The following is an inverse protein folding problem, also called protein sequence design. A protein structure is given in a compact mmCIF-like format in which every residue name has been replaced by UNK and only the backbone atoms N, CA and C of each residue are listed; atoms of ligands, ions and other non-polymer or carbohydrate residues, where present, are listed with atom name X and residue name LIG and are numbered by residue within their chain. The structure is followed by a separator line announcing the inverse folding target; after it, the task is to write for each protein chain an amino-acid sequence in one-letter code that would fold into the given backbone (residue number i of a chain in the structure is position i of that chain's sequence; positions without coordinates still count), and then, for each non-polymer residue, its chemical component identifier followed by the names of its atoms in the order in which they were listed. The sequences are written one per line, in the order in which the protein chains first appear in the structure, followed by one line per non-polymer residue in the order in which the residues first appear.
data_IF_486830294663
#
_entry.id   IF_486830294663
#
_cell.length_a   1.000
_cell.length_b   1.000
_cell.length_c   1.000
_cell.angle_alpha   90.00
_cell.angle_beta   90.00
_cell.angle_gamma   90.00
#
_symmetry.space_group_name_H-M   'P 1'
#
loop_
_entity.id
_entity.type
_entity.pdbx_description
1 polymer ?
#
# COMPACT_ATOMS: atom_id res chain seq x y z
N UNK A 1 1.44 -3.33 -35.38
CA UNK A 1 1.26 -2.03 -35.09
C UNK A 1 1.72 -1.01 -35.64
N UNK A 2 0.37 0.01 -36.62
CA UNK A 2 0.92 0.88 -36.81
C UNK A 2 1.26 2.02 -35.54
N UNK A 3 2.02 3.06 -36.41
CA UNK A 3 2.67 4.11 -35.63
C UNK A 3 1.39 5.32 -34.47
N UNK A 4 0.75 5.07 -35.40
CA UNK A 4 -0.97 5.54 -33.90
C UNK A 4 -0.99 4.30 -33.55
N UNK A 5 -1.26 3.33 -33.62
CA UNK A 5 -1.47 2.52 -32.51
C UNK A 5 -0.77 2.31 -31.37
N UNK A 6 1.21 2.63 -31.64
CA UNK A 6 2.30 2.57 -30.72
C UNK A 6 1.87 3.62 -29.80
N UNK A 7 1.50 4.97 -30.35
CA UNK A 7 1.15 5.78 -29.54
C UNK A 7 0.14 6.29 -28.46
N UNK A 8 -1.58 5.42 -29.11
CA UNK A 8 -2.05 5.27 -28.67
C UNK A 8 -1.97 4.41 -27.14
N UNK A 9 -1.38 3.58 -27.59
CA UNK A 9 -1.06 2.18 -26.01
C UNK A 9 -0.12 2.88 -25.12
N UNK A 10 1.12 3.46 -25.84
CA UNK A 10 2.22 3.87 -24.74
C UNK A 10 1.15 5.57 -24.06
N UNK A 11 0.09 6.59 -24.50
CA UNK A 11 -0.73 7.46 -23.60
C UNK A 11 -1.45 6.74 -23.13
N UNK A 12 -1.97 5.62 -23.71
CA UNK A 12 -3.14 4.75 -22.42
C UNK A 12 -2.50 4.02 -21.50
N UNK A 13 -1.19 3.36 -21.78
CA UNK A 13 -0.45 2.50 -20.87
C UNK A 13 0.03 3.85 -19.74
N UNK A 14 0.49 4.91 -19.95
CA UNK A 14 1.34 5.64 -18.92
C UNK A 14 0.12 6.43 -17.84
N UNK A 15 -0.94 6.84 -18.98
CA UNK A 15 -2.52 6.96 -18.18
C UNK A 15 -2.84 6.47 -16.66
N UNK A 16 -3.59 5.39 -17.60
CA UNK A 16 -4.07 4.29 -16.45
C UNK A 16 -2.85 3.44 -15.51
N UNK A 17 -1.40 3.10 -16.18
CA UNK A 17 -0.75 3.38 -14.64
C UNK A 17 -0.05 4.06 -13.94
N UNK A 18 -0.57 5.43 -14.62
CA UNK A 18 -0.06 6.18 -13.74
C UNK A 18 -1.52 6.10 -11.87
N UNK A 19 -3.02 5.66 -13.03
CA UNK A 19 -3.72 6.03 -11.82
C UNK A 19 -3.99 4.30 -10.88
N UNK A 20 -3.37 3.07 -11.57
CA UNK A 20 -2.97 2.11 -10.83
C UNK A 20 -1.73 2.22 -10.05
N UNK A 21 -0.75 2.36 -10.38
CA UNK A 21 0.55 3.13 -9.96
C UNK A 21 -0.06 3.74 -8.03
N UNK A 22 -0.61 4.65 -8.42
CA UNK A 22 -1.01 5.39 -7.80
C UNK A 22 -1.56 4.78 -6.15
N UNK A 23 -2.05 3.74 -6.15
CA UNK A 23 -2.59 2.76 -5.59
C UNK A 23 -1.57 1.82 -4.67
N UNK A 24 -0.67 1.60 -5.77
CA UNK A 24 0.68 0.69 -5.55
C UNK A 24 1.59 1.98 -4.60
N UNK A 25 1.73 2.91 -4.96
CA UNK A 25 1.97 3.95 -4.20
C UNK A 25 1.89 3.83 -2.57
N UNK A 26 0.61 3.82 -2.45
CA UNK A 26 -0.32 4.82 -1.33
C UNK A 26 -0.06 3.03 -0.46
N UNK A 27 -0.38 2.02 -0.68
CA UNK A 27 -0.07 0.59 -0.09
C UNK A 27 1.99 0.39 0.20
N UNK A 28 2.92 1.10 -0.84
CA UNK A 28 4.30 1.40 -0.71
C UNK A 28 4.96 1.99 -0.01
N UNK A 29 4.19 2.41 -0.11
CA UNK A 29 4.09 3.59 1.44
C UNK A 29 3.69 3.13 2.66
N UNK A 30 2.61 2.50 2.83
CA UNK A 30 2.43 2.01 4.11
C UNK A 30 3.39 1.10 4.55
N UNK A 31 3.78 0.31 3.48
CA UNK A 31 5.12 -0.82 4.08
C UNK A 31 6.28 -0.28 4.12
N UNK A 32 6.82 0.87 3.79
CA UNK A 32 7.84 1.53 3.94
C UNK A 32 7.68 2.01 5.44
N UNK A 33 6.67 2.75 5.68
CA UNK A 33 6.39 3.31 7.31
C UNK A 33 6.46 2.09 8.23
N UNK A 34 6.20 0.90 8.12
CA UNK A 34 6.26 0.12 8.97
C UNK A 34 7.54 -0.30 9.05
N UNK A 35 8.45 -0.71 7.90
CA UNK A 35 9.47 -1.05 7.81
C UNK A 35 10.70 -0.04 8.39
N UNK A 36 10.44 0.98 7.97
CA UNK A 36 11.42 2.00 8.60
C UNK A 36 11.59 2.22 10.35
N UNK A 37 10.10 1.95 11.01
CA UNK A 37 10.25 1.71 12.08
C UNK A 37 10.67 0.28 13.15
N UNK A 38 10.13 -1.03 12.14
CA UNK A 38 10.27 -2.01 13.11
C UNK A 38 11.72 -2.81 12.30
N UNK A 39 12.01 -2.65 11.22
CA UNK A 39 13.12 -2.99 10.60
C UNK A 39 12.78 -4.66 10.10
N UNK A 40 11.52 -5.08 9.63
CA UNK A 40 11.13 -6.14 9.67
C UNK A 40 9.45 -5.92 8.37
N UNK A 41 9.76 -6.61 7.20
CA UNK A 41 8.77 -6.67 6.68
C UNK A 41 7.44 -7.15 7.22
N UNK A 42 6.05 -6.79 7.09
CA UNK A 42 4.69 -6.88 7.28
C UNK A 42 4.37 -7.45 5.65
N UNK A 43 4.20 -8.64 6.32
CA UNK A 43 3.67 -9.78 5.52
C UNK A 43 1.79 -9.68 5.76
N UNK A 44 1.80 -8.71 6.50
CA UNK A 44 -0.33 -8.98 6.39
C UNK A 44 -0.95 -7.91 5.37
N UNK A 45 0.23 -6.75 5.26
CA UNK A 45 -0.33 -5.42 4.64
C UNK A 45 -1.34 -5.69 3.63
N UNK A 46 -1.09 -6.50 2.61
CA UNK A 46 -2.18 -7.05 1.46
C UNK A 46 -3.44 -7.59 2.12
N UNK A 47 -3.16 -8.23 3.20
CA UNK A 47 -4.21 -8.87 4.25
C UNK A 47 -5.44 -7.53 4.44
N UNK A 48 -4.25 -6.69 5.04
CA UNK A 48 -4.97 -5.47 5.90
C UNK A 48 -5.67 -4.86 4.84
N UNK A 49 -5.18 -4.81 3.59
CA UNK A 49 -5.88 -4.00 2.77
C UNK A 49 -6.86 -4.74 2.42
N UNK A 50 -7.09 -6.22 1.96
CA UNK A 50 -8.26 -6.55 1.71
C UNK A 50 -9.30 -6.78 2.76
N UNK A 51 -8.97 -6.61 4.02
CA UNK A 51 -10.13 -6.40 5.26
C UNK A 51 -10.45 -4.96 4.98
N UNK A 52 -10.03 -3.86 4.64
CA UNK A 52 -10.33 -2.92 4.37
C UNK A 52 -11.60 -2.77 3.19
N UNK A 53 -11.57 -3.56 2.35
CA UNK A 53 -12.85 -3.96 0.97
C UNK A 53 -13.66 -4.76 2.03
N UNK A 54 -13.37 -5.50 2.19
CA UNK A 54 -14.55 -6.66 2.81
C UNK A 54 -15.42 -5.70 3.89
N UNK A 55 -14.94 -4.79 4.87
CA UNK A 55 -15.69 -3.80 5.64
C UNK A 55 -16.68 -2.75 4.73
N UNK A 56 -15.81 -2.33 4.01
CA UNK A 56 -16.54 -1.75 2.93
C UNK A 56 -17.59 -2.03 2.46
N UNK A 57 -17.16 -3.72 1.91
CA UNK A 57 -18.34 -4.16 1.11
C UNK A 57 -19.51 -4.55 1.54
N UNK A 58 -19.34 -5.17 3.21
CA UNK A 58 -20.23 -5.15 3.98
C UNK A 58 -21.39 -4.40 4.68
N UNK A 59 -20.38 -3.29 4.79
CA UNK A 59 -21.09 -2.18 5.22
C UNK A 59 -22.35 -1.94 4.07
N UNK A 60 -21.94 -1.79 2.87
CA UNK A 60 -22.57 -0.96 1.91
C UNK A 60 -23.49 -2.32 1.27
N UNK A 61 -23.46 -3.26 0.98
CA UNK A 61 -24.13 -4.35 0.26
C UNK A 61 -24.83 -5.12 1.20
N UNK A 62 -24.66 -5.38 2.43
CA UNK A 62 -25.51 -5.80 3.43
C UNK A 62 -25.87 -5.18 4.52
N UNK A 63 -25.99 -3.69 4.87
CA UNK A 63 -25.84 -2.92 5.71
C UNK A 63 -27.25 -1.61 4.84
N UNK A 64 -26.49 -1.63 3.50
CA UNK A 64 -27.00 -0.59 3.01
C UNK A 64 -26.40 0.87 2.95
N UNK A 65 -25.51 0.98 3.99
CA UNK A 65 -25.09 2.40 4.30
C UNK A 65 -24.66 2.89 3.34
N UNK A 66 -25.02 4.65 3.49
CA UNK A 66 -23.93 5.71 2.36
C UNK A 66 -23.09 5.74 2.64
N UNK A 67 -22.38 5.65 1.08
CA UNK A 67 -20.63 5.87 1.36
C UNK A 67 -20.10 7.25 2.45
N UNK A 68 -20.68 7.96 2.54
CA UNK A 68 -20.75 9.24 3.44
C UNK A 68 -20.47 8.59 5.10
N UNK A 69 -20.81 7.82 5.41
CA UNK A 69 -20.67 6.71 6.33
C UNK A 69 -19.43 5.28 6.37
N UNK A 70 -20.14 4.66 5.71
CA UNK A 70 -18.87 3.91 4.97
C UNK A 70 -17.39 4.24 4.87
N UNK A 71 -17.17 5.27 4.71
CA UNK A 71 -15.84 5.99 4.09
C UNK A 71 -15.03 5.48 5.74
N UNK A 72 -15.78 6.82 6.80
CA UNK A 72 -15.19 7.18 7.89
C UNK A 72 -14.94 5.65 8.77
N UNK A 73 -16.19 4.97 8.82
CA UNK A 73 -16.04 3.58 9.40
C UNK A 73 -15.19 2.98 8.78
N UNK A 74 -14.88 2.49 8.05
CA UNK A 74 -13.71 1.47 7.08
C UNK A 74 -12.47 2.03 7.23
N UNK A 75 -11.92 3.16 7.47
CA UNK A 75 -10.95 3.89 7.50
C UNK A 75 -10.49 3.46 9.12
N UNK A 76 -11.47 4.06 9.92
CA UNK A 76 -11.06 3.84 11.55
C UNK A 76 -11.13 2.42 12.19
N UNK A 77 -12.04 1.49 11.66
CA UNK A 77 -11.82 0.03 12.05
C UNK A 77 -10.70 -0.31 11.24
N UNK A 78 -10.20 -0.16 10.13
CA UNK A 78 -8.50 -0.95 9.57
C UNK A 78 -7.55 -0.27 10.69
N UNK A 79 -7.69 1.01 10.59
CA UNK A 79 -6.85 1.65 12.24
C UNK A 79 -6.55 0.94 12.83
N UNK A 80 -7.43 0.72 13.71
CA UNK A 80 -7.81 0.48 14.75
C UNK A 80 -7.15 -0.79 14.86
N UNK A 81 -7.69 -1.99 13.90
CA UNK A 81 -7.30 -3.36 13.69
C UNK A 81 -5.75 -3.03 13.67
N UNK A 82 -4.99 -2.42 13.25
CA UNK A 82 -3.82 -2.74 12.97
C UNK A 82 -2.96 -1.93 14.40
N UNK A 83 -3.61 -0.91 14.53
CA UNK A 83 -2.74 -0.46 15.86
C UNK A 83 -2.66 -1.19 17.60
N UNK A 84 -4.24 -2.01 17.11
CA UNK A 84 -4.43 -3.01 17.82
C UNK A 84 -3.46 -4.28 17.83
N UNK A 85 -3.38 -4.62 16.73
CA UNK A 85 -2.48 -5.89 16.58
C UNK A 85 -1.10 -5.46 16.95
N UNK A 86 -0.49 -4.10 16.90
CA UNK A 86 0.62 -4.09 16.97
C UNK A 86 0.82 -3.98 18.49
N UNK A 87 0.08 -2.92 19.35
CA UNK A 87 -0.01 -3.14 20.50
C UNK A 87 -0.18 -4.87 21.89
N UNK A 88 -0.90 -5.22 20.94
CA UNK A 88 -1.22 -6.49 21.76
C UNK A 88 -0.22 -8.16 21.31
N UNK A 89 0.10 -7.91 20.34
CA UNK A 89 0.43 -9.00 19.95
C UNK A 89 2.15 -8.79 19.28
N UNK A 90 2.77 -8.00 18.32
CA UNK A 90 4.02 -7.57 18.27
C UNK A 90 4.73 -6.87 18.92
N UNK A 91 4.48 -6.07 20.12
CA UNK A 91 4.97 -5.72 21.44
C UNK A 91 4.95 -6.72 22.33
N UNK A 92 4.35 -7.52 22.29
CA UNK A 92 4.74 -8.63 23.21
C UNK A 92 6.11 -9.65 22.53
N UNK A 93 5.69 -10.10 21.12
CA UNK A 93 7.01 -10.90 19.98
C UNK A 93 8.08 -9.48 20.17
N UNK A 94 7.90 -8.77 20.01
CA UNK A 94 9.62 -7.24 20.32
C UNK A 94 10.37 -7.58 21.38
N UNK A 95 9.29 -8.35 22.70
CA UNK A 95 10.10 -8.33 24.18
C UNK A 95 10.53 -10.05 23.79
N UNK A 96 10.69 -10.33 23.24
CA UNK A 96 11.19 -12.25 23.30
C UNK A 96 12.09 -12.27 22.51
N UNK A 97 13.02 -13.01 22.96
CA UNK A 97 14.34 -13.63 22.35
C UNK A 97 14.63 -13.85 20.84
N UNK A 98 14.93 -13.61 19.82
CA UNK A 98 14.77 -13.34 18.51
C UNK A 98 13.77 -12.91 17.33
N UNK A 99 14.29 -11.61 17.70
CA UNK A 99 12.98 -10.45 17.75
C UNK A 99 12.86 -10.10 15.96
N UNK A 100 13.64 -11.21 15.13
CA UNK A 100 13.46 -10.82 13.77
C UNK A 100 12.45 -11.44 13.29
N UNK A 101 12.64 -12.63 12.92
CA UNK A 101 12.32 -13.60 12.73
C UNK A 101 10.49 -14.24 13.17
N UNK A 102 10.41 -13.93 14.58
CA UNK A 102 9.26 -13.98 15.14
C UNK A 102 8.13 -12.92 14.26
N UNK A 103 8.59 -11.53 14.40
CA UNK A 103 7.84 -11.16 14.22
C UNK A 103 7.14 -10.98 12.64
N UNK A 104 8.50 -11.44 11.74
CA UNK A 104 7.30 -12.25 10.44
C UNK A 104 6.69 -13.24 10.51
N UNK A 105 7.09 -14.28 11.53
CA UNK A 105 5.90 -15.50 11.48
C UNK A 105 4.76 -14.54 12.14
N UNK A 106 4.68 -13.61 13.16
CA UNK A 106 3.21 -12.97 13.52
C UNK A 106 2.49 -12.14 12.50
N UNK A 107 3.27 -11.53 11.91
CA UNK A 107 2.92 -11.31 10.71
C UNK A 107 1.98 -12.22 9.20
N UNK A 108 2.94 -13.22 9.22
CA UNK A 108 2.21 -14.46 8.15
C UNK A 108 1.05 -14.62 9.34
N UNK A 109 0.95 -14.86 10.28
CA UNK A 109 -0.47 -15.66 11.08
C UNK A 109 -1.27 -14.69 11.10
N UNK A 110 -1.12 -13.19 11.53
CA UNK A 110 -2.66 -11.88 10.85
C UNK A 110 -2.88 -12.29 9.83
N UNK A 111 -1.83 -12.27 8.76
CA UNK A 111 -2.09 -12.98 6.51
C UNK A 111 -3.06 -13.82 7.16
N UNK A 112 -2.87 -14.72 7.57
CA UNK A 112 -3.85 -16.14 7.40
C UNK A 112 -5.06 -15.93 8.22
N UNK A 113 -4.88 -15.82 9.27
CA UNK A 113 -6.06 -14.93 10.43
C UNK A 113 -7.20 -14.20 9.74
N UNK A 114 -6.47 -13.05 9.23
CA UNK A 114 -7.75 -12.15 8.55
C UNK A 114 -8.14 -12.48 7.21
N UNK A 115 -6.97 -13.61 6.41
CA UNK A 115 -8.20 -14.27 5.10
C UNK A 115 -8.54 -15.14 5.70
N UNK A 116 -8.76 -15.73 6.62
CA UNK A 116 -9.73 -17.39 7.09
C UNK A 116 -10.97 -16.63 7.83
N UNK A 117 -10.84 -15.19 8.69
CA UNK A 117 -12.02 -14.99 8.78
C UNK A 117 -13.14 -14.33 7.61
N UNK A 118 -12.68 -13.61 6.95
CA UNK A 118 -12.94 -12.95 5.38
C UNK A 118 -13.36 -13.99 4.98
N UNK A 119 -12.69 -15.04 4.82
CA UNK A 119 -13.80 -16.34 4.06
C UNK A 119 -15.28 -16.66 5.22
N UNK A 120 -14.45 -17.08 6.36
CA UNK A 120 -15.67 -17.57 7.19
C UNK A 120 -16.90 -16.87 6.99
N UNK A 121 -17.05 -15.07 6.40
CA UNK A 121 -18.00 -14.68 6.37
C UNK A 121 -19.02 -15.07 5.31
N UNK A 122 -18.91 -15.82 4.60
CA UNK A 122 -19.42 -16.06 2.79
C UNK A 122 -19.61 -14.84 2.44
N UNK A 123 -19.15 -13.36 2.19
CA UNK A 123 -18.83 -12.51 1.44
C UNK A 123 -17.60 -13.00 0.47
N UNK A 124 -16.60 -14.04 0.84
CA UNK A 124 -15.33 -14.26 -0.05
C UNK A 124 -15.81 -15.18 -0.98
N UNK A 125 -17.04 -15.99 -0.42
CA UNK A 125 -17.36 -17.25 -1.39
C UNK A 125 -17.42 -16.61 -3.73
N UNK A 126 -18.23 -15.24 -3.46
CA UNK A 126 -18.08 -14.91 -4.98
C UNK A 126 -17.55 -13.15 -5.08
N UNK A 127 -16.56 -13.31 -6.25
CA UNK A 127 -15.79 -12.16 -6.48
C UNK A 127 -17.00 -10.75 -6.52
N UNK A 128 -16.79 -9.43 -6.02
CA UNK A 128 -17.55 -8.56 -5.91
C UNK A 128 -16.82 -7.29 -6.03
N UNK A 129 -17.31 -6.21 -6.19
CA UNK A 129 -16.39 -5.26 -6.54
C UNK A 129 -17.55 -4.12 -5.81
N UNK A 130 -17.23 -3.23 -5.50
CA UNK A 130 -17.98 -1.39 -4.52
C UNK A 130 -18.50 -1.35 -5.91
N UNK A 131 -20.10 -0.60 -5.24
CA UNK A 131 -20.25 0.54 -6.43
C UNK A 131 -19.53 2.01 -6.64
N UNK A 132 -19.79 1.89 -8.24
CA UNK A 132 -18.61 3.41 -8.13
C UNK A 132 -18.93 4.73 -7.48
N UNK A 133 -17.99 5.23 -7.12
CA UNK A 133 -17.84 6.42 -5.65
C UNK A 133 -18.31 7.71 -6.54
N UNK A 134 -17.75 7.78 -8.05
CA UNK A 134 -18.08 8.87 -8.80
C UNK A 134 -18.61 8.00 -10.42
N UNK A 135 -18.97 8.71 -11.23
CA UNK A 135 -19.10 8.36 -12.60
C UNK A 135 -18.28 7.76 -13.14
N UNK A 136 -18.55 6.37 -14.00
CA UNK A 136 -17.73 6.00 -14.67
C UNK A 136 -17.83 6.37 -15.82
N UNK A 137 -18.34 7.43 -16.48
CA UNK A 137 -18.44 7.91 -17.98
C UNK A 137 -16.57 7.99 -18.34
N UNK A 138 -16.45 7.74 -19.86
CA UNK A 138 -15.52 7.84 -20.36
C UNK A 138 -14.98 9.45 -20.65
N UNK A 139 -14.18 9.75 -20.05
CA UNK A 139 -12.93 11.03 -20.34
C UNK A 139 -12.01 11.05 -21.08
N UNK A 140 -12.48 11.65 -22.20
CA UNK A 140 -11.10 11.61 -23.45
C UNK A 140 -9.65 12.67 -23.03
N UNK A 141 -8.91 11.91 -23.13
CA UNK A 141 -7.52 13.13 -22.49
C UNK A 141 -6.20 12.16 -23.64
N UNK A 142 -6.08 13.25 -24.62
CA UNK A 142 -5.68 12.91 -25.70
C UNK A 142 -6.29 12.00 -26.60
N UNK A 143 -5.91 11.22 -26.86
CA UNK A 143 -6.01 9.26 -27.12
C UNK A 143 -6.23 8.79 -26.48
N UNK A 144 -6.00 8.65 -25.13
CA UNK A 144 -6.22 7.72 -24.13
C UNK A 144 -8.12 8.12 -23.74
N UNK A 145 -8.46 6.96 -22.99
CA UNK A 145 -9.80 6.77 -22.36
C UNK A 145 -9.42 6.27 -21.02
N UNK A 146 -9.73 7.52 -20.33
CA UNK A 146 -9.88 7.19 -18.57
C UNK A 146 -11.39 7.57 -18.39
N UNK A 147 -11.60 7.37 -17.14
CA UNK A 147 -13.30 7.64 -16.31
C UNK A 147 -12.75 8.46 -15.21
N UNK A 148 -13.95 9.47 -15.13
CA UNK A 148 -14.02 9.91 -13.89
C UNK A 148 -13.62 9.40 -12.54
N UNK A 149 -14.31 7.65 -12.34
CA UNK A 149 -13.77 7.45 -11.20
C UNK A 149 -11.65 7.46 -11.01
N UNK A 150 -11.51 6.82 -12.39
CA UNK A 150 -9.61 7.13 -12.41
C UNK A 150 -9.02 8.46 -12.16
N UNK A 151 -9.99 9.47 -12.76
CA UNK A 151 -9.31 11.00 -11.89
C UNK A 151 -9.43 10.83 -10.39
N UNK A 152 -10.39 10.70 -10.39
CA UNK A 152 -10.86 10.34 -8.30
C UNK A 152 -10.09 9.59 -7.39
N UNK A 153 -9.73 8.46 -7.96
CA UNK A 153 -8.54 7.97 -7.35
C UNK A 153 -7.11 8.45 -7.58
N UNK A 154 -6.85 8.85 -8.46
CA UNK A 154 -5.35 9.47 -8.79
C UNK A 154 -5.32 11.07 -7.53
N UNK A 155 -6.62 11.57 -7.97
CA UNK A 155 -6.01 13.18 -7.15
C UNK A 155 -6.38 12.89 -5.76
N UNK A 156 -7.11 11.81 -5.21
CA UNK A 156 -7.26 11.62 -3.37
C UNK A 156 -5.95 10.92 -3.18
N UNK A 157 -5.66 9.54 -3.89
CA UNK A 157 -4.30 9.01 -3.74
C UNK A 157 -3.20 10.32 -3.59
N UNK A 158 -2.80 11.25 -4.48
CA UNK A 158 -1.84 11.82 -4.34
C UNK A 158 -2.46 13.40 -3.70
N UNK A 159 -3.51 13.45 -3.05
CA UNK A 159 -3.77 14.11 -1.85
C UNK A 159 -2.77 13.66 -0.35
N UNK A 160 -4.03 12.25 -0.55
CA UNK A 160 -3.09 11.27 0.66
C UNK A 160 -1.70 11.18 0.75
N UNK A 161 -0.79 11.06 -0.34
CA UNK A 161 0.71 11.23 -0.07
C UNK A 161 1.21 12.49 0.39
N UNK A 162 0.42 13.58 -0.02
CA UNK A 162 0.65 15.03 0.28
C UNK A 162 0.57 14.95 1.63
N UNK A 163 -0.52 14.76 2.10
CA UNK A 163 -0.80 15.02 3.79
C UNK A 163 -0.12 13.67 4.15
N UNK A 164 0.40 13.03 4.52
CA UNK A 164 1.29 12.17 4.50
C UNK A 164 3.01 12.67 4.15
N UNK A 165 3.05 13.38 3.32
CA UNK A 165 4.71 14.15 3.37
C UNK A 165 4.43 15.28 3.68
N UNK A 166 3.69 16.23 4.18
CA UNK A 166 3.37 17.31 5.83
C UNK A 166 3.34 16.65 6.72
N UNK A 167 2.78 15.35 7.06
CA UNK A 167 2.78 15.03 8.47
C UNK A 167 4.11 14.56 8.81
N UNK A 168 4.78 13.74 7.78
CA UNK A 168 5.92 13.79 8.23
C UNK A 168 7.29 14.47 8.55
N UNK A 169 7.21 15.49 7.42
CA UNK A 169 7.78 16.54 7.45
C UNK A 169 7.82 17.08 8.61
N UNK A 170 7.24 18.20 8.72
CA UNK A 170 6.57 19.19 9.48
C UNK A 170 6.10 19.06 11.12
N UNK A 171 5.29 17.86 11.14
CA UNK A 171 4.71 17.59 12.59
C UNK A 171 5.57 16.80 13.56
N UNK A 172 5.45 16.96 15.00
CA UNK A 172 5.85 16.59 15.80
C UNK A 172 6.09 14.47 16.29
N UNK A 173 4.86 14.32 15.38
CA UNK A 173 5.02 12.95 15.12
C UNK A 173 5.87 12.26 14.42
N UNK A 174 5.60 12.70 13.36
CA UNK A 174 6.81 12.59 12.14
C UNK A 174 7.91 12.90 12.40
N UNK A 175 8.64 13.90 13.30
CA UNK A 175 9.69 14.04 13.93
C UNK A 175 9.82 12.08 14.95
N UNK A 176 9.38 12.40 15.80
CA UNK A 176 9.21 11.40 16.56
C UNK A 176 9.06 9.81 16.01
N UNK A 177 8.16 9.49 15.16
CA UNK A 177 8.85 8.22 14.08
C UNK A 177 9.69 7.80 13.10
N UNK A 178 10.55 9.34 12.79
CA UNK A 178 11.84 9.45 12.34
C UNK A 178 13.13 9.34 13.37
N UNK A 179 12.68 9.45 14.55
CA UNK A 179 13.80 9.41 15.23
C UNK A 179 13.57 7.67 15.64
N UNK A 180 12.77 7.52 16.11
CA UNK A 180 12.52 6.14 16.53
C UNK A 180 13.16 4.83 15.33
N UNK A 181 12.80 5.23 13.78
CA UNK A 181 13.36 4.98 13.26
C UNK A 181 15.42 4.42 13.26
N UNK A 182 15.50 5.68 13.27
CA UNK A 182 17.02 5.70 13.20
C UNK A 182 17.69 5.01 14.62
N UNK A 183 17.20 5.25 15.81
CA UNK A 183 17.33 4.72 16.86
C UNK A 183 16.58 4.62 18.63
N UNK A 184 15.79 3.60 18.35
CA UNK A 184 14.94 2.93 19.11
C UNK A 184 15.33 3.12 20.78
N UNK A 185 16.73 2.94 20.86
CA UNK A 185 17.28 2.95 22.19
C UNK A 185 17.55 4.94 22.61
N UNK A 186 18.16 5.24 21.78
CA UNK A 186 18.10 6.75 21.91
C UNK A 186 16.78 7.94 21.84
N UNK A 187 16.01 7.53 21.20
CA UNK A 187 14.74 8.10 20.65
C UNK A 187 13.99 7.22 22.35
N UNK A 188 14.17 6.57 23.46
CA UNK A 188 13.74 6.21 24.49
C UNK A 188 14.32 7.44 25.66
N UNK A 189 15.73 7.55 25.24
CA UNK A 189 16.03 8.61 26.33
C UNK A 189 15.96 9.64 26.01
N UNK A 190 15.11 10.29 24.89
CA UNK A 190 14.36 11.91 25.03
C UNK A 190 13.49 11.40 25.42
N UNK A 191 12.78 10.89 26.04
CA UNK A 191 11.26 10.28 26.29
C UNK A 191 10.60 10.37 25.46
N UNK A 192 10.78 9.70 24.21
CA UNK A 192 9.85 9.34 23.39
C UNK A 192 9.02 7.70 23.43
N UNK A 193 8.02 7.94 23.66
CA UNK A 193 7.19 6.76 24.08
C UNK A 193 7.27 5.45 22.53
N UNK A 194 8.03 4.56 22.26
CA UNK A 194 8.39 3.46 21.48
C UNK A 194 6.87 2.97 20.91
N UNK A 195 6.21 2.26 22.47
CA UNK A 195 5.07 1.56 21.84
C UNK A 195 4.09 2.53 21.14
N UNK A 196 3.70 3.80 21.93
CA UNK A 196 2.76 4.65 21.32
C UNK A 196 2.99 5.04 19.48
N UNK A 197 4.38 5.24 19.49
CA UNK A 197 5.25 5.67 17.82
C UNK A 197 4.85 4.35 17.55
N UNK A 198 4.99 3.06 17.39
CA UNK A 198 4.97 1.92 16.83
C UNK A 198 3.49 1.75 16.69
N UNK A 199 2.02 1.96 17.60
CA UNK A 199 0.75 1.86 17.05
C UNK A 199 0.27 2.92 16.52
N UNK A 200 0.86 4.28 16.71
CA UNK A 200 0.32 4.91 15.10
C UNK A 200 0.84 4.64 13.93
N UNK A 201 2.40 4.22 14.15
CA UNK A 201 2.57 3.57 12.75
C UNK A 201 1.97 2.48 12.28
N UNK A 202 1.57 1.60 12.71
CA UNK A 202 0.24 0.71 12.21
C UNK A 202 -0.99 0.84 11.92
N UNK A 203 -1.78 1.91 13.57
CA UNK A 203 -2.44 2.04 12.29
C UNK A 203 -2.90 3.20 11.56
N UNK A 204 -1.43 4.16 11.08
CA UNK A 204 -1.53 4.70 10.03
C UNK A 204 -1.03 3.73 8.91
N UNK A 205 -0.15 3.04 8.70
CA UNK A 205 -0.35 1.73 7.58
C UNK A 205 -1.51 1.19 7.27
N UNK A 206 -2.69 1.14 8.14
CA UNK A 206 -3.66 0.39 8.06
C UNK A 206 -4.73 1.13 7.21
N UNK A 207 -4.69 2.77 7.85
CA UNK A 207 -5.89 3.84 7.41
C UNK A 207 -5.14 3.77 6.07
N UNK A 208 -3.84 3.71 5.59
CA UNK A 208 -3.56 4.00 4.21
C UNK A 208 -3.94 2.66 3.17
N UNK A 209 -3.95 1.61 3.64
CA UNK A 209 -4.10 0.42 2.90
C UNK A 209 -6.04 0.68 3.27
N UNK A 210 -7.01 1.27 4.30
CA UNK A 210 -7.99 1.17 3.48
C UNK A 210 -8.61 2.03 2.59
N UNK A 211 -7.85 3.00 2.61
CA UNK A 211 -7.85 4.32 1.67
C UNK A 211 -7.59 3.42 0.19
N UNK A 212 -6.43 3.36 -0.36
CA UNK A 212 -6.47 2.57 -0.91
C UNK A 212 -6.89 1.35 -1.63
N UNK A 213 -7.59 0.36 -0.24
CA UNK A 213 -9.04 -0.68 -1.21
C UNK A 213 -10.11 0.27 -1.09
N UNK A 214 -10.29 1.17 -0.73
CA UNK A 214 -11.75 1.89 -1.20
C UNK A 214 -11.61 2.68 -2.51
N UNK A 215 -10.39 2.76 -2.85
CA UNK A 215 -10.13 3.48 -3.94
C UNK A 215 -10.45 2.61 -5.23
N UNK A 216 -9.62 1.39 -5.33
CA UNK A 216 -9.82 0.57 -5.86
C UNK A 216 -10.56 -0.92 -6.10
N UNK A 217 -11.74 -0.87 -4.87
CA UNK A 217 -12.28 -1.96 -4.79
C UNK A 217 -13.71 -1.88 -6.09
N UNK A 218 -13.90 -0.36 -5.85
CA UNK A 218 -14.98 -0.16 -7.34
C UNK A 218 -14.44 -0.67 -8.68
N UNK A 219 -13.16 -0.71 -9.26
CA UNK A 219 -12.77 -0.97 -10.52
C UNK A 219 -12.17 -2.55 -10.54
N UNK A 220 -11.99 -2.77 -9.51
CA UNK A 220 -11.49 -4.39 -9.38
C UNK A 220 -12.34 -5.12 -8.71
N UNK A 221 -12.43 -6.59 -9.00
CA UNK A 221 -12.98 -7.35 -8.22
C UNK A 221 -12.52 -7.83 -6.77
N UNK A 222 -12.86 -7.79 -5.89
CA UNK A 222 -12.64 -8.01 -4.59
C UNK A 222 -12.86 -9.31 -4.55
N UNK A 223 -11.64 -10.33 -4.07
CA UNK A 223 -11.54 -11.77 -3.51
C UNK A 223 -10.48 -11.99 -2.65
N UNK A 224 -10.89 -12.95 -1.80
CA UNK A 224 -9.77 -13.29 -0.36
C UNK A 224 -8.73 -13.59 -0.67
N UNK A 225 -8.03 -13.31 -2.32
CA UNK A 225 -6.83 -13.31 -2.46
C UNK A 225 -5.86 -12.64 -2.73
N UNK A 226 -6.97 -11.55 -2.63
CA UNK A 226 -6.22 -9.95 -3.35
C UNK A 226 -5.10 -9.14 -2.68
N UNK A 227 -4.94 -10.18 -1.38
CA UNK A 227 -4.09 -9.98 -0.70
C UNK A 227 -2.33 -9.74 -0.98
N UNK A 228 -2.50 -10.63 -2.32
CA UNK A 228 -1.25 -10.71 -2.78
C UNK A 228 -0.57 -9.34 -3.54
N UNK A 229 -1.73 -8.66 -3.69
CA UNK A 229 -1.37 -6.83 -3.83
C UNK A 229 -0.44 -6.82 -3.35
N UNK A 230 0.21 -6.89 -2.16
CA UNK A 230 0.89 -6.70 -1.23
C UNK A 230 2.51 -7.18 -1.94
N UNK A 231 2.34 -8.00 -2.82
CA UNK A 231 3.87 -8.00 -3.54
C UNK A 231 3.92 -7.10 -4.31
N UNK A 232 3.17 -6.05 -4.89
CA UNK A 232 3.28 -5.46 -5.68
C UNK A 232 3.59 -3.84 -5.09
N UNK A 233 3.03 -4.05 -3.64
CA UNK A 233 3.15 -2.73 -2.88
C UNK A 233 4.85 -2.90 -2.54
N UNK A 234 5.43 -3.94 -2.33
CA UNK A 234 6.83 -4.73 -1.93
C UNK A 234 7.27 -4.21 -2.70
N UNK A 235 7.40 -4.90 -4.13
CA UNK A 235 7.96 -4.43 -5.70
C UNK A 235 8.70 -2.59 -5.65
N UNK A 236 7.47 -2.48 -5.55
CA UNK A 236 7.03 -0.14 -6.00
C UNK A 236 7.94 -0.13 -4.40
N UNK A 237 8.25 -0.29 -3.75
CA UNK A 237 8.78 0.09 -2.31
C UNK A 237 10.35 -0.38 -2.64
N UNK A 238 10.40 -1.29 -2.88
CA UNK A 238 12.19 -1.97 -3.55
C UNK A 238 12.12 -1.22 -4.19
N UNK A 239 11.79 -1.04 -6.00
CA UNK A 239 11.91 -0.12 -6.98
C UNK A 239 12.76 0.97 -6.32
N UNK A 240 11.67 1.65 -5.44
CA UNK A 240 11.84 2.98 -5.02
C UNK A 240 12.68 3.27 -3.94
N UNK A 241 13.66 2.05 -3.08
CA UNK A 241 14.17 2.31 -1.68
C UNK A 241 13.14 2.40 -0.61
N UNK A 242 13.31 1.21 0.30
CA UNK A 242 12.28 0.62 1.15
C UNK A 242 12.88 1.33 2.63
N UNK A 243 13.50 2.51 2.42
CA UNK A 243 14.11 3.32 3.19
C UNK A 243 13.63 4.43 3.19
N UNK A 244 13.03 4.90 1.79
CA UNK A 244 12.44 6.34 1.28
C UNK A 244 11.13 6.63 1.39
N UNK A 245 10.35 7.60 1.80
CA UNK A 245 9.23 7.30 1.86
C UNK A 245 8.96 7.98 -0.04
N UNK A 246 9.72 9.32 -0.33
CA UNK A 246 9.44 9.53 -2.05
C UNK A 246 9.82 8.56 -2.48
N UNK A 247 11.08 7.71 -1.96
CA UNK A 247 10.96 6.54 -3.01
C UNK A 247 10.32 5.38 -3.50
N UNK A 248 9.52 5.51 -2.31
CA UNK A 248 7.92 4.37 -2.44
C UNK A 248 6.75 4.89 -3.45
N UNK A 249 7.02 6.17 -3.44
CA UNK A 249 5.88 6.77 -4.48
C UNK A 249 6.34 7.15 -5.48
N UNK A 250 7.85 6.93 -5.72
CA UNK A 250 7.92 7.11 -7.41
C UNK A 250 8.08 5.51 -8.01
N UNK A 251 8.21 4.64 -6.69
CA UNK A 251 8.23 3.14 -7.26
C UNK A 251 6.79 2.66 -7.72
N UNK A 252 5.86 3.34 -7.26
CA UNK A 252 4.87 2.92 -6.97
C UNK A 252 4.15 3.15 -8.62
N UNK A 253 4.39 4.56 -8.88
CA UNK A 253 4.13 4.72 -10.18
C UNK A 253 4.81 4.08 -11.37
N UNK A 254 6.24 3.39 -10.91
CA UNK A 254 7.30 3.31 -12.30
C UNK A 254 6.54 1.41 -12.10
N UNK A 255 6.07 0.66 -11.47
CA UNK A 255 5.11 -0.44 -11.29
C UNK A 255 4.09 -0.28 -11.88
N UNK A 256 3.29 0.95 -11.37
CA UNK A 256 2.00 0.92 -12.32
C UNK A 256 2.23 1.42 -13.85
N UNK A 257 3.22 1.95 -14.25
CA UNK A 257 3.27 1.97 -15.69
C UNK A 257 3.62 0.93 -16.24
N UNK A 258 4.96 0.39 -15.73
CA UNK A 258 5.24 -1.02 -16.44
C UNK A 258 4.49 -2.13 -16.66
N UNK A 259 3.65 -2.09 -15.55
CA UNK A 259 2.41 -3.14 -15.50
C UNK A 259 1.66 -3.05 -16.97
N UNK A 260 1.20 -1.59 -16.64
CA UNK A 260 0.07 -1.33 -18.08
C UNK A 260 0.80 -1.58 -19.68
N UNK A 261 1.98 -0.59 -19.25
CA UNK A 261 2.87 -1.38 -20.72
C UNK A 261 2.91 -2.55 -21.12
N UNK A 262 3.41 -3.01 -20.11
CA UNK A 262 3.59 -4.60 -20.41
C UNK A 262 2.19 -5.88 -20.45
N UNK A 263 1.22 -5.40 -20.46
CA UNK A 263 -0.06 -5.72 -20.91
C UNK A 263 -0.26 -5.70 -21.43
N UNK A 264 -0.31 -3.95 -22.26
CA UNK A 264 -1.10 -3.28 -23.96
C UNK A 264 0.08 -3.84 -24.89
N UNK A 265 1.53 -3.96 -24.65
CA UNK A 265 2.12 -4.15 -25.99
C UNK A 265 2.97 -6.16 -25.72
N UNK A 266 3.08 -6.94 -24.43
CA UNK A 266 3.35 -7.98 -24.48
C UNK A 266 1.97 -8.99 -24.35
N UNK A 267 1.52 -9.25 -23.08
CA UNK A 267 0.64 -9.85 -22.89
C UNK A 267 -0.12 -9.73 -21.60
N UNK A 268 -1.46 -9.95 -21.18
CA UNK A 268 -1.82 -9.85 -20.06
C UNK A 268 -0.96 -10.95 -19.13
N UNK A 269 -0.35 -12.05 -19.69
CA UNK A 269 -0.06 -12.82 -18.79
C UNK A 269 1.61 -12.39 -18.10
N UNK A 270 2.00 -11.75 -18.79
CA UNK A 270 3.45 -10.78 -18.88
C UNK A 270 2.99 -10.06 -17.57
N UNK A 271 2.09 -9.34 -17.47
CA UNK A 271 2.24 -8.58 -15.91
C UNK A 271 2.34 -8.95 -14.82
N UNK A 272 2.43 -10.13 -14.28
CA UNK A 272 2.34 -10.52 -13.24
C UNK A 272 3.98 -10.54 -13.07
N UNK A 273 5.04 -11.04 -14.29
CA UNK A 273 6.11 -10.41 -14.50
C UNK A 273 7.27 -9.20 -13.84
N UNK A 274 6.07 -8.67 -14.54
CA UNK A 274 6.69 -7.18 -14.76
C UNK A 274 7.44 -6.72 -13.14
N UNK A 275 6.67 -6.86 -12.36
CA UNK A 275 7.40 -6.31 -11.21
C UNK A 275 8.40 -6.50 -10.86
N UNK A 276 8.99 -8.37 -10.63
CA UNK A 276 9.89 -8.91 -10.47
C UNK A 276 10.82 -8.60 -11.55
N UNK A 277 11.28 -8.00 -12.70
CA UNK A 277 11.92 -8.22 -13.88
C UNK A 277 12.16 -6.43 -13.30
N UNK A 278 11.14 -5.58 -13.06
CA UNK A 278 11.83 -4.05 -12.58
C UNK A 278 13.16 -4.12 -11.27
N UNK A 279 12.13 -4.77 -10.48
CA UNK A 279 12.70 -5.31 -8.84
C UNK A 279 14.40 -5.62 -9.64
N UNK A 280 14.68 -6.45 -10.56
CA UNK A 280 15.70 -6.99 -10.55
C UNK A 280 16.54 -5.85 -11.75
N UNK A 281 16.08 -5.70 -12.36
CA UNK A 281 17.10 -4.22 -13.36
C UNK A 281 17.37 -3.23 -12.46
N UNK A 282 16.67 -2.53 -11.77
CA UNK A 282 16.62 -1.80 -10.97
C UNK A 282 17.93 -1.86 -9.52
N UNK A 283 17.65 -3.13 -8.79
CA UNK A 283 18.84 -3.52 -8.05
C UNK A 283 20.20 -4.03 -8.59
N UNK A 284 20.25 -4.48 -9.94
CA UNK A 284 21.33 -4.96 -10.95
C UNK A 284 22.11 -3.11 -11.14
N UNK A 285 21.21 -1.98 -11.27
CA UNK A 285 21.79 -0.75 -11.62
C UNK A 285 22.03 0.48 -10.31
N UNK A 286 21.11 -0.33 -9.28
CA UNK A 286 20.61 1.01 -8.24
C UNK A 286 20.25 -0.25 -7.04
N UNK A 287 21.51 -0.47 -6.31
CA UNK A 287 21.05 -1.65 -5.09
C UNK A 287 20.65 -0.78 -4.08
N UNK A 288 20.42 0.06 -3.67
CA UNK A 288 19.36 1.30 -2.85
C UNK A 288 18.30 0.94 -3.12
N UNK A 289 17.74 1.25 -4.46
CA UNK A 289 16.48 1.65 -5.26
C UNK A 289 16.92 3.38 -5.81
N UNK A 290 15.73 3.50 -6.44
CA UNK A 290 15.86 4.78 -7.15
C UNK A 290 16.58 6.07 -6.33
N UNK A 291 15.64 5.88 -5.05
CA UNK A 291 15.95 7.19 -4.70
C UNK A 291 15.95 6.74 -2.68
N UNK A 292 16.72 5.38 -2.73
CA UNK A 292 17.29 4.92 -1.61
C UNK A 292 18.48 6.20 -0.98
N UNK A 293 18.44 6.19 0.19
CA UNK A 293 19.54 7.00 1.15
C UNK A 293 20.61 5.77 1.20
N UNK A 294 22.08 7.04 1.46
CA UNK A 294 23.54 6.33 0.97
C UNK A 294 23.24 5.57 2.10
N UNK A 295 24.42 4.74 1.95
CA UNK A 295 24.49 3.48 3.27
C UNK A 295 25.02 3.98 4.17
N UNK A 296 24.40 3.64 4.96
CA UNK A 296 25.01 4.33 6.68
C UNK A 296 25.36 2.98 7.69
N UNK A 297 27.19 3.21 7.32
CA UNK A 297 27.75 1.66 7.73
C UNK A 297 27.88 1.64 9.14
N UNK A 298 26.82 1.07 9.69
CA UNK A 298 26.87 0.87 10.89
C UNK A 298 27.44 0.15 11.70
N UNK A 299 28.36 1.37 12.09
CA UNK A 299 29.66 1.34 13.28
C UNK A 299 29.37 0.17 14.78
N UNK A 300 29.76 -0.67 14.54
CA UNK A 300 29.67 -2.17 15.80
C UNK A 300 30.13 -1.25 16.44
#
# INVERSE_FOLDING_TARGET
MSFADIWLFLQQGVLSGLVTGSVYALLAVAVVIIFKTTDVPNFAQGEIFMVGGYIALFLTLVMGWPYLVVIPITLVAVAVLSGLFQRVVMERVIASKGVGVQMVIATLGLAYALKGLVRQTGLGDTPRSLPPLASTDAIIIGDAVLTQLDLVIFAVAVAVMLLLFCMFTYTRVGRAMRAVGMNPKAARLVGVNLTRIRMLVWALAGLISAVAALLITPKILITPDIGHIAILAYAAAIVGGITSLPGAVVGGFVIGVAENLVGLFISTNAIVVAPFVAIMVVLLLRPQGLLGGKLQVKKV
#
